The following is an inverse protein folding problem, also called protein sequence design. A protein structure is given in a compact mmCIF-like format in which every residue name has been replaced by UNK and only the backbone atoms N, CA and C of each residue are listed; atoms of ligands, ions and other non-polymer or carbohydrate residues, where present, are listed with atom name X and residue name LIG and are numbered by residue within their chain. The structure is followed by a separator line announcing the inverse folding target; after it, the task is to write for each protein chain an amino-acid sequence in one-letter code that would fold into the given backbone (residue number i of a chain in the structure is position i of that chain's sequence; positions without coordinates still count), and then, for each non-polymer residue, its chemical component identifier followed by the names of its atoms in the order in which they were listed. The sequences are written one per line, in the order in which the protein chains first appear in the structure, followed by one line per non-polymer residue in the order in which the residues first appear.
data_IF_761563292911
#
_entry.id   IF_761563292911
#
_cell.length_a   1.000
_cell.length_b   1.000
_cell.length_c   1.000
_cell.angle_alpha   90.00
_cell.angle_beta   90.00
_cell.angle_gamma   90.00
#
_symmetry.space_group_name_H-M   'P 1'
#
loop_
_entity.id
_entity.type
_entity.pdbx_description
1 polymer ?
#
# COMPACT_ATOMS: atom_id res chain seq x y z
N UNK A 1 3.51 6.82 11.51
CA UNK A 1 3.87 7.03 10.35
C UNK A 1 4.71 6.45 9.05
N UNK A 2 5.70 7.70 9.66
CA UNK A 2 7.18 7.79 8.95
C UNK A 2 7.86 6.54 8.52
N UNK A 3 7.18 5.07 9.06
CA UNK A 3 8.12 3.90 8.20
C UNK A 3 7.75 3.73 6.85
N UNK A 4 5.74 4.04 6.97
CA UNK A 4 5.00 3.28 5.61
C UNK A 4 5.58 4.37 4.68
N UNK A 5 5.59 5.37 4.36
CA UNK A 5 5.95 6.34 3.60
C UNK A 5 7.85 5.87 2.97
N UNK A 6 8.39 5.63 4.22
CA UNK A 6 9.69 5.23 3.73
C UNK A 6 9.48 3.51 3.13
N UNK A 7 8.94 3.01 3.08
CA UNK A 7 9.06 1.63 2.58
C UNK A 7 8.83 1.77 1.03
N UNK A 8 7.18 2.82 1.00
CA UNK A 8 6.89 3.07 -0.26
C UNK A 8 7.42 3.88 -1.03
N UNK A 9 8.69 4.70 -0.78
CA UNK A 9 9.32 4.92 -1.30
C UNK A 9 10.55 4.50 -1.73
N UNK A 10 11.03 3.45 -0.53
CA UNK A 10 12.21 2.42 -1.15
C UNK A 10 11.60 1.56 -2.26
N UNK A 11 10.63 1.38 -2.12
CA UNK A 11 9.84 0.44 -3.62
C UNK A 11 9.82 1.51 -4.80
N UNK A 12 9.59 2.70 -4.58
CA UNK A 12 9.76 3.61 -5.51
C UNK A 12 10.60 3.78 -6.34
N UNK A 13 11.62 4.13 -5.65
CA UNK A 13 13.27 4.31 -5.71
C UNK A 13 13.66 2.97 -6.88
N UNK A 14 13.24 1.66 -6.08
CA UNK A 14 13.65 0.69 -7.03
C UNK A 14 13.02 0.52 -8.34
N UNK A 15 11.83 1.35 -8.54
CA UNK A 15 11.26 1.35 -9.73
C UNK A 15 11.93 2.24 -10.87
N UNK A 16 12.43 3.49 -9.90
CA UNK A 16 13.52 4.20 -10.94
C UNK A 16 12.20 5.77 -11.44
N UNK A 17 11.97 6.59 -10.83
CA UNK A 17 11.11 7.89 -11.07
C UNK A 17 11.31 8.24 -12.30
N UNK A 18 11.38 7.49 -13.43
CA UNK A 18 10.66 7.62 -14.67
C UNK A 18 9.55 6.38 -14.60
N UNK A 19 8.22 6.79 -14.45
CA UNK A 19 6.74 6.01 -14.92
C UNK A 19 6.26 6.07 -14.41
N UNK A 20 5.98 6.32 -12.73
CA UNK A 20 4.95 5.75 -11.52
C UNK A 20 3.92 7.09 -11.88
N UNK A 21 2.25 6.64 -12.78
CA UNK A 21 1.67 7.75 -12.69
C UNK A 21 0.68 8.15 -11.37
N UNK A 22 0.53 9.22 -11.37
CA UNK A 22 -0.41 9.34 -9.70
C UNK A 22 -1.82 8.41 -10.08
N UNK A 23 -2.21 7.30 -8.71
CA UNK A 23 -3.34 6.88 -8.82
C UNK A 23 -2.79 5.39 -9.59
N UNK A 24 -1.46 4.92 -9.62
CA UNK A 24 -0.66 3.88 -10.09
C UNK A 24 -1.12 2.76 -9.10
N UNK A 25 -1.04 1.54 -9.12
CA UNK A 25 -1.26 0.24 -8.41
C UNK A 25 0.10 -0.45 -8.21
N UNK A 26 0.67 -0.69 -7.43
CA UNK A 26 2.10 -1.54 -6.62
C UNK A 26 1.60 -2.71 -6.67
N UNK A 27 2.27 -3.45 -6.97
CA UNK A 27 2.48 -4.56 -6.31
C UNK A 27 3.42 -5.48 -6.09
N UNK A 28 3.78 -5.38 -4.69
CA UNK A 28 5.13 -6.55 -4.44
C UNK A 28 4.84 -7.88 -4.26
N UNK A 29 5.68 -8.71 -4.52
CA UNK A 29 5.00 -10.29 -4.60
C UNK A 29 6.62 -11.00 -4.90
N UNK A 30 6.51 -11.93 -3.71
CA UNK A 30 8.34 -12.93 -4.11
C UNK A 30 9.48 -11.37 -4.36
N UNK A 31 9.61 -10.49 -3.18
CA UNK A 31 10.49 -9.37 -3.30
C UNK A 31 10.51 -8.59 -4.53
N UNK A 32 9.77 -8.56 -5.47
CA UNK A 32 9.83 -7.91 -7.00
C UNK A 32 8.22 -7.33 -6.66
N UNK A 33 8.58 -6.04 -7.24
CA UNK A 33 7.47 -4.64 -7.95
C UNK A 33 7.05 -4.94 -8.92
N UNK A 34 5.55 -4.84 -8.88
CA UNK A 34 5.11 -5.25 -10.48
C UNK A 34 4.21 -3.96 -10.72
N UNK A 35 3.65 -3.37 -11.78
CA UNK A 35 2.69 -2.33 -11.90
C UNK A 35 2.34 -2.62 -13.16
N UNK A 36 2.50 -3.73 -13.92
CA UNK A 36 1.67 -3.60 -14.95
C UNK A 36 0.99 -5.16 -14.55
N UNK A 37 -0.13 -5.52 -14.66
CA UNK A 37 -1.21 -6.57 -14.04
C UNK A 37 -0.54 -7.75 -15.37
N UNK A 38 -0.13 -7.60 -16.65
CA UNK A 38 0.19 -8.44 -16.85
C UNK A 38 1.35 -9.75 -16.69
N UNK A 39 2.31 -8.36 -16.07
CA UNK A 39 3.52 -8.89 -15.67
C UNK A 39 3.64 -9.46 -14.22
N UNK A 40 2.73 -9.26 -13.42
CA UNK A 40 1.73 -9.93 -12.28
C UNK A 40 1.94 -11.55 -12.73
N UNK A 41 0.64 -11.10 -13.33
CA UNK A 41 -0.46 -12.86 -14.03
C UNK A 41 1.08 -13.71 -14.60
N UNK A 42 1.99 -13.45 -15.31
CA UNK A 42 3.13 -13.84 -15.71
C UNK A 42 3.64 -14.53 -15.15
N UNK A 43 3.57 -13.88 -13.81
CA UNK A 43 4.41 -14.27 -12.13
C UNK A 43 3.90 -15.29 -11.56
N UNK A 44 2.72 -14.92 -11.06
CA UNK A 44 1.56 -15.89 -10.75
C UNK A 44 1.11 -16.87 -10.98
N UNK A 45 1.76 -17.04 -12.41
CA UNK A 45 1.49 -18.44 -13.02
C UNK A 45 3.16 -19.56 -13.11
N UNK A 46 4.27 -18.59 -12.62
CA UNK A 46 5.44 -19.30 -12.36
C UNK A 46 5.04 -20.68 -11.57
N UNK A 47 5.35 -21.74 -11.74
CA UNK A 47 5.41 -23.07 -10.63
C UNK A 47 6.27 -22.55 -9.39
N UNK A 48 5.34 -23.03 -8.60
CA UNK A 48 5.78 -22.96 -6.97
C UNK A 48 7.52 -23.35 -6.77
N UNK A 49 8.20 -23.14 -7.06
CA UNK A 49 9.63 -22.76 -6.28
C UNK A 49 9.76 -22.37 -5.37
N UNK A 50 9.81 -23.25 -4.13
CA UNK A 50 9.95 -22.92 -2.84
C UNK A 50 11.25 -21.93 -2.66
N UNK A 51 10.90 -20.66 -2.75
CA UNK A 51 12.03 -19.68 -2.56
C UNK A 51 11.18 -19.37 -1.30
N UNK A 52 12.12 -19.28 -0.65
CA UNK A 52 11.71 -18.89 0.97
C UNK A 52 11.94 -17.31 1.32
N UNK A 53 10.97 -16.68 0.61
CA UNK A 53 11.01 -15.18 0.51
C UNK A 53 10.36 -14.83 1.83
N UNK A 54 11.11 -13.86 3.12
CA UNK A 54 10.84 -13.08 4.16
C UNK A 54 9.59 -12.33 4.04
N UNK A 55 8.33 -13.10 4.34
CA UNK A 55 7.07 -12.16 4.23
C UNK A 55 7.73 -10.86 5.79
N UNK A 56 7.65 -9.60 5.11
CA UNK A 56 7.24 -8.07 5.90
C UNK A 56 5.92 -7.57 5.77
N UNK A 57 5.03 -8.51 6.91
CA UNK A 57 4.01 -7.93 7.13
C UNK A 57 4.51 -6.96 8.70
N UNK A 58 3.50 -6.08 8.72
CA UNK A 58 3.58 -4.89 9.80
C UNK A 58 2.81 -5.39 10.85
N UNK A 59 3.13 -4.86 12.17
CA UNK A 59 2.20 -5.05 12.99
C UNK A 59 0.97 -5.11 12.92
N UNK A 60 -0.02 -6.02 13.02
CA UNK A 60 -1.97 -5.77 12.89
C UNK A 60 -2.13 -6.19 11.48
N UNK A 61 -1.47 -6.61 10.64
CA UNK A 61 -1.59 -6.68 9.21
C UNK A 61 -2.36 -8.08 9.46
N UNK A 62 -2.82 -8.29 8.56
CA UNK A 62 -3.90 -9.69 8.41
C UNK A 62 -3.89 -9.91 7.03
N UNK A 63 -3.44 -10.92 6.63
CA UNK A 63 -3.71 -11.18 4.93
C UNK A 63 -5.35 -11.34 4.58
N UNK A 64 -5.44 -10.94 3.22
CA UNK A 64 -6.78 -11.30 2.91
C UNK A 64 -6.57 -13.24 2.23
N UNK A 65 -7.75 -13.47 2.81
CA UNK A 65 -7.22 -15.17 2.45
C UNK A 65 -7.29 -15.95 3.62
N UNK A 66 -7.65 -16.76 4.52
CA UNK A 66 -7.61 -17.40 5.58
C UNK A 66 -7.69 -18.92 5.35
N UNK A 67 -6.96 -19.23 4.08
CA UNK A 67 -6.89 -20.59 3.59
C UNK A 67 -5.81 -21.32 3.88
N UNK A 68 -5.57 -22.44 5.22
CA UNK A 68 -5.13 -23.60 4.90
C UNK A 68 -3.39 -23.19 4.35
N UNK A 69 -2.95 -23.37 5.41
CA UNK A 69 -1.51 -24.05 5.98
C UNK A 69 -0.18 -24.41 4.86
N UNK A 70 -0.54 -23.67 3.97
CA UNK A 70 0.68 -24.11 2.77
C UNK A 70 1.10 -22.62 2.84
N UNK A 71 2.67 -22.65 3.58
CA UNK A 71 3.24 -21.13 3.05
C UNK A 71 3.19 -20.55 1.48
N UNK A 72 2.12 -20.29 1.53
CA UNK A 72 2.18 -19.27 -0.01
C UNK A 72 2.68 -17.96 0.38
N UNK A 73 3.81 -17.13 -0.62
CA UNK A 73 3.97 -15.86 -0.02
C UNK A 73 3.06 -15.05 -0.43
N UNK A 74 2.91 -14.31 0.95
CA UNK A 74 1.72 -13.05 0.63
C UNK A 74 1.99 -12.22 -0.27
N UNK A 75 1.32 -11.43 -0.87
CA UNK A 75 1.85 -10.13 -1.55
C UNK A 75 1.05 -8.87 -1.15
N UNK A 76 2.19 -7.97 -1.13
CA UNK A 76 1.27 -6.80 -1.06
C UNK A 76 0.82 -5.84 -1.90
N UNK A 77 -0.08 -5.42 -2.17
CA UNK A 77 -1.17 -4.60 -2.62
C UNK A 77 -1.29 -2.72 -2.34
N UNK A 78 -0.33 -2.22 -3.26
CA UNK A 78 -0.31 -0.68 -2.95
C UNK A 78 -1.18 -0.05 -3.70
N UNK A 79 -1.57 0.80 -3.44
CA UNK A 79 -2.92 1.58 -4.54
C UNK A 79 -4.01 1.88 -3.14
N UNK A 80 -4.84 3.21 -4.48
CA UNK A 80 -6.17 4.14 -3.61
C UNK A 80 -7.02 3.03 -3.99
N UNK A 81 -7.91 2.34 -2.66
CA UNK A 81 -9.19 1.78 -2.96
C UNK A 81 -10.07 2.57 -3.61
N UNK A 82 -11.10 1.52 -4.57
CA UNK A 82 -12.04 2.55 -5.95
C UNK A 82 -11.28 3.59 -6.31
N UNK A 83 -9.90 3.38 -7.00
CA UNK A 83 -9.19 3.28 -8.53
C UNK A 83 -9.74 2.60 -9.50
N UNK A 84 -9.67 3.01 -10.35
CA UNK A 84 -10.29 2.15 -11.73
C UNK A 84 -8.97 1.15 -11.80
N UNK A 85 -7.52 1.70 -11.58
CA UNK A 85 -6.64 0.56 -11.46
C UNK A 85 -6.40 -0.45 -10.28
N UNK A 86 -7.27 0.22 -9.43
CA UNK A 86 -7.12 -1.37 -8.36
C UNK A 86 -7.95 -2.26 -8.38
N UNK A 87 -9.23 -2.29 -8.76
CA UNK A 87 -10.01 -3.39 -9.01
C UNK A 87 -9.44 -4.45 -10.05
N UNK A 88 -8.89 -4.47 -10.98
CA UNK A 88 -7.82 -5.55 -11.66
C UNK A 88 -7.05 -6.65 -11.12
N UNK A 89 -6.06 -5.39 -10.16
CA UNK A 89 -4.86 -6.37 -9.57
C UNK A 89 -5.31 -6.75 -8.24
N UNK A 90 -6.98 -6.44 -7.36
CA UNK A 90 -7.52 -7.05 -6.23
C UNK A 90 -8.37 -7.99 -7.18
N UNK A 91 -8.67 -8.24 -8.07
CA UNK A 91 -9.80 -9.30 -8.60
C UNK A 91 -8.85 -10.50 -9.11
N UNK A 92 -7.77 -10.35 -9.48
CA UNK A 92 -6.70 -11.29 -10.10
C UNK A 92 -6.07 -11.96 -8.81
N UNK A 93 -5.62 -11.67 -7.31
CA UNK A 93 -5.36 -11.88 -6.15
C UNK A 93 -6.22 -12.75 -5.66
N UNK A 94 -7.54 -12.36 -5.66
CA UNK A 94 -8.19 -12.79 -5.08
C UNK A 94 -8.47 -14.46 -5.86
N UNK A 95 -9.05 -13.87 -7.28
CA UNK A 95 -9.45 -14.91 -8.01
C UNK A 95 -8.07 -16.44 -7.94
N UNK A 96 -6.68 -15.95 -7.51
CA UNK A 96 -6.03 -16.85 -7.81
C UNK A 96 -5.60 -17.54 -6.40
N UNK A 97 -6.38 -17.00 -5.01
CA UNK A 97 -6.42 -17.30 -3.86
C UNK A 97 -5.19 -17.44 -3.10
N UNK A 98 -4.52 -15.85 -3.86
CA UNK A 98 -3.27 -15.41 -3.21
C UNK A 98 -3.28 -14.60 -2.42
N UNK A 99 -2.60 -14.93 -1.03
CA UNK A 99 -2.64 -14.45 0.26
C UNK A 99 -2.21 -13.05 0.04
N UNK A 100 -2.99 -11.95 0.38
CA UNK A 100 -2.36 -10.19 0.06
C UNK A 100 -2.98 -9.53 1.07
N UNK A 101 -2.57 -8.57 0.97
CA UNK A 101 -2.37 -7.40 2.43
C UNK A 101 -2.71 -6.17 1.45
N UNK A 102 -3.48 -5.30 1.78
CA UNK A 102 -3.63 -3.97 1.16
C UNK A 102 -2.86 -2.55 2.10
N UNK A 103 -2.07 -2.06 1.49
CA UNK A 103 -1.57 -0.94 2.02
C UNK A 103 -1.91 0.41 1.17
N UNK A 104 -2.22 1.13 1.68
CA UNK A 104 -2.80 2.51 1.18
C UNK A 104 -1.71 3.48 0.24
N UNK A 105 -1.63 3.77 -0.60
CA UNK A 105 -0.70 4.69 -1.08
C UNK A 105 -0.94 6.06 -0.79
N UNK A 106 -0.37 7.05 -0.25
CA UNK A 106 -0.75 8.04 -0.08
C UNK A 106 -1.33 8.75 -1.39
N UNK A 107 -2.04 9.42 -1.53
CA UNK A 107 -2.75 10.26 -2.78
C UNK A 107 -1.71 11.25 -3.23
N UNK A 108 -0.51 11.86 -2.37
CA UNK A 108 -0.19 13.30 -2.28
C UNK A 108 0.89 13.38 -3.66
N UNK A 109 1.04 12.34 -3.78
CA UNK A 109 2.63 12.93 -5.13
C UNK A 109 1.74 13.16 -6.57
N UNK A 110 0.39 14.15 -6.20
CA UNK A 110 0.56 15.14 -7.61
C UNK A 110 1.30 16.98 -7.73
N UNK A 111 2.58 16.15 -7.97
CA UNK A 111 3.74 16.89 -7.66
C UNK A 111 3.63 17.79 -9.12
N UNK A 112 2.88 17.68 -9.97
CA UNK A 112 3.05 18.27 -11.42
C UNK A 112 1.72 18.84 -11.73
N UNK A 113 0.37 19.08 -10.47
CA UNK A 113 -0.71 19.93 -11.41
C UNK A 113 -0.69 20.81 -10.43
N UNK A 114 -0.94 22.01 -11.15
CA UNK A 114 -1.01 23.29 -9.88
C UNK A 114 -2.25 23.47 -9.30
N UNK A 115 -2.48 23.01 -8.35
CA UNK A 115 -3.48 22.70 -7.79
C UNK A 115 -2.64 21.94 -6.10
N UNK A 116 -2.09 22.69 -5.64
CA UNK A 116 -2.15 22.50 -4.18
C UNK A 116 -3.63 22.28 -3.55
N UNK A 117 -3.96 21.00 -3.47
CA UNK A 117 -5.00 20.42 -2.73
C UNK A 117 -4.15 20.59 -1.02
N UNK A 118 -5.16 21.89 -0.94
CA UNK A 118 -3.90 22.09 0.99
C UNK A 118 -4.56 21.26 1.20
N UNK A 119 -3.23 20.25 2.24
CA UNK A 119 -3.67 19.55 2.99
C UNK A 119 -4.46 19.73 4.29
N UNK A 120 -5.38 19.61 4.41
CA UNK A 120 -6.47 19.82 4.79
C UNK A 120 -6.31 19.14 5.92
N UNK A 121 -5.63 19.68 7.09
CA UNK A 121 -5.49 18.60 8.57
C UNK A 121 -6.78 18.22 9.10
N UNK A 122 -6.66 17.09 9.77
CA UNK A 122 -7.61 16.09 10.00
C UNK A 122 -8.36 16.51 11.33
N UNK A 123 -8.66 17.57 11.72
CA UNK A 123 -9.35 18.27 13.00
C UNK A 123 -9.39 17.16 13.90
N UNK A 124 -8.32 16.68 14.57
CA UNK A 124 -9.24 16.02 15.76
C UNK A 124 -10.08 16.22 16.97
N UNK A 125 -11.02 15.63 17.42
CA UNK A 125 -11.71 15.75 18.81
C UNK A 125 -11.45 14.88 19.57
N UNK A 126 -11.81 15.24 20.75
CA UNK A 126 -11.90 14.09 22.23
C UNK A 126 -10.70 15.25 23.44
N UNK A 127 -9.93 15.87 22.67
CA UNK A 127 -9.23 16.43 24.14
C UNK A 127 -10.49 18.07 24.64
N UNK A 128 -10.21 18.38 26.14
CA UNK A 128 -10.94 19.27 26.80
C UNK A 128 -9.42 20.29 27.16
N UNK A 129 -9.90 21.77 26.60
CA UNK A 129 -9.13 22.74 26.87
C UNK A 129 -9.29 23.11 28.19
N UNK A 130 -8.40 23.29 28.80
CA UNK A 130 -8.62 23.90 30.35
C UNK A 130 -8.15 26.07 30.18
N UNK A 131 -8.84 26.60 30.70
CA UNK A 131 -8.72 28.11 30.19
C UNK A 131 -8.14 28.35 31.84
N UNK A 132 -7.28 28.85 32.09
CA UNK A 132 -7.03 29.37 34.05
C UNK A 132 -6.90 30.67 33.44
N UNK A 133 -7.51 31.55 34.41
CA UNK A 133 -7.87 32.82 34.76
C UNK A 133 -6.80 33.15 35.70
N UNK A 134 -5.59 33.82 35.25
CA UNK A 134 -4.56 34.19 36.12
C UNK A 134 -4.79 35.71 37.08
N UNK A 135 -6.05 36.30 36.87
CA UNK A 135 -6.12 37.23 37.21
C UNK A 135 -6.96 37.14 38.46
N UNK A 136 -6.91 36.69 39.81
CA UNK A 136 -7.77 36.56 40.69
C UNK A 136 -7.34 37.20 41.55
N UNK A 137 -7.94 38.67 41.53
CA UNK A 137 -7.64 40.03 42.31
C UNK A 137 -9.15 40.04 43.56
#
# INVERSE_FOLDING_TARGET
CELHSRLYLDVLDSVGEEGVEVGQVLVVYRNQVFVDLKDLLMELEKDEVEEESEEVLLSGEIPHSSFSSQKKNTAILYGVPGSSTFAPFYTALVSREIPFVIRHANSVYSTNSKKEEEEDGTVLQGYGVRLDIRNVE
#
